data_IF_952561011513
#
_entry.id   IF_952561011513
#
_cell.length_a   1.000
_cell.length_b   1.000
_cell.length_c   1.000
_cell.angle_alpha   90.00
_cell.angle_beta   90.00
_cell.angle_gamma   90.00
#
_symmetry.space_group_name_H-M   'P 1'
#
loop_
_entity.id
_entity.type
_entity.pdbx_description
1 polymer ?
#
# COMPACT_ATOMS: atom_id res chain seq x y z
N UNK A 14 -14.04 -31.62 -8.47
CA UNK A 14 -13.50 -30.25 -8.80
C UNK A 14 -13.38 -30.13 -10.32
N UNK A 15 -14.38 -29.53 -10.98
CA UNK A 15 -14.37 -29.41 -12.46
C UNK A 15 -13.23 -28.48 -12.90
N UNK A 16 -12.94 -28.35 -14.21
CA UNK A 16 -11.85 -27.50 -14.68
C UNK A 16 -11.92 -25.99 -14.37
N UNK A 17 -13.11 -25.39 -14.43
CA UNK A 17 -13.31 -23.97 -14.07
C UNK A 17 -12.85 -23.80 -12.61
N UNK A 18 -13.33 -24.64 -11.69
CA UNK A 18 -13.04 -24.53 -10.24
C UNK A 18 -11.54 -24.74 -10.04
N UNK A 19 -10.96 -25.75 -10.68
CA UNK A 19 -9.50 -26.02 -10.61
C UNK A 19 -8.64 -24.79 -10.99
N UNK A 20 -8.80 -24.20 -12.18
CA UNK A 20 -7.92 -23.09 -12.65
C UNK A 20 -8.06 -21.94 -11.65
N UNK A 21 -9.30 -21.71 -11.28
CA UNK A 21 -9.72 -20.60 -10.40
C UNK A 21 -9.04 -20.75 -9.03
N UNK A 22 -8.99 -21.96 -8.49
CA UNK A 22 -8.28 -22.29 -7.22
C UNK A 22 -6.76 -22.06 -7.39
N UNK A 23 -6.17 -22.54 -8.48
CA UNK A 23 -4.72 -22.41 -8.76
C UNK A 23 -4.36 -20.91 -8.87
N UNK A 24 -5.16 -20.12 -9.57
CA UNK A 24 -4.88 -18.68 -9.83
C UNK A 24 -5.06 -17.90 -8.55
N UNK A 25 -6.05 -18.23 -7.72
CA UNK A 25 -6.18 -17.57 -6.40
C UNK A 25 -4.90 -17.83 -5.59
N UNK A 26 -4.45 -19.09 -5.53
CA UNK A 26 -3.24 -19.46 -4.75
C UNK A 26 -2.03 -18.75 -5.35
N UNK A 27 -1.92 -18.73 -6.68
CA UNK A 27 -0.78 -18.10 -7.38
C UNK A 27 -0.67 -16.63 -6.93
N UNK A 28 -1.77 -15.88 -7.03
CA UNK A 28 -1.84 -14.43 -6.71
C UNK A 28 -1.50 -14.20 -5.24
N UNK A 29 -2.02 -15.07 -4.35
CA UNK A 29 -1.75 -15.08 -2.89
C UNK A 29 -0.25 -15.27 -2.62
N UNK A 30 0.31 -16.40 -3.08
CA UNK A 30 1.73 -16.81 -2.96
C UNK A 30 2.65 -15.78 -3.63
N UNK A 31 2.27 -15.19 -4.74
CA UNK A 31 3.07 -14.08 -5.34
C UNK A 31 3.20 -12.96 -4.31
N UNK A 32 2.07 -12.42 -3.85
CA UNK A 32 2.08 -11.25 -2.92
C UNK A 32 2.95 -11.60 -1.71
N UNK A 33 2.75 -12.75 -1.10
CA UNK A 33 3.48 -12.99 0.18
C UNK A 33 4.95 -13.29 -0.14
N UNK A 34 5.24 -13.93 -1.27
CA UNK A 34 6.66 -14.19 -1.64
C UNK A 34 7.38 -12.87 -1.89
N UNK A 35 6.79 -11.98 -2.68
CA UNK A 35 7.32 -10.61 -2.94
C UNK A 35 7.63 -10.01 -1.58
N UNK A 36 6.75 -10.18 -0.60
CA UNK A 36 6.91 -9.47 0.69
C UNK A 36 8.16 -9.99 1.43
N UNK A 37 8.43 -11.30 1.40
CA UNK A 37 9.58 -11.87 2.15
C UNK A 37 10.86 -11.50 1.40
N UNK A 38 10.84 -11.52 0.07
CA UNK A 38 12.00 -11.09 -0.77
C UNK A 38 12.27 -9.58 -0.58
N UNK A 39 11.21 -8.77 -0.47
CA UNK A 39 11.35 -7.30 -0.26
C UNK A 39 11.95 -7.13 1.12
N UNK A 40 11.42 -7.89 2.08
CA UNK A 40 11.83 -7.84 3.50
C UNK A 40 13.34 -8.07 3.65
N UNK A 41 13.94 -9.08 3.04
CA UNK A 41 15.38 -9.29 3.36
C UNK A 41 16.22 -8.60 2.27
N UNK A 42 15.79 -7.43 1.82
CA UNK A 42 16.63 -6.45 1.10
C UNK A 42 17.12 -5.38 2.08
N UNK A 43 16.63 -5.40 3.34
CA UNK A 43 16.94 -4.38 4.37
C UNK A 43 16.60 -2.98 3.90
N UNK A 44 17.06 -1.93 4.58
CA UNK A 44 16.82 -0.53 4.13
C UNK A 44 18.02 0.32 4.49
N UNK A 45 18.27 1.43 3.76
CA UNK A 45 19.24 2.43 4.19
C UNK A 45 18.95 2.90 5.62
N UNK A 46 19.98 3.37 6.33
CA UNK A 46 19.86 4.02 7.67
C UNK A 46 18.90 5.21 7.62
N UNK A 47 18.93 5.97 6.52
CA UNK A 47 18.18 7.24 6.28
C UNK A 47 16.79 6.94 5.72
N UNK A 48 16.47 5.65 5.53
CA UNK A 48 15.11 5.16 5.19
C UNK A 48 14.70 5.86 3.89
N UNK A 49 15.56 5.71 2.87
CA UNK A 49 15.44 6.26 1.50
C UNK A 49 15.26 7.77 1.54
N UNK A 50 15.98 8.43 2.45
CA UNK A 50 15.93 9.89 2.63
C UNK A 50 14.60 10.38 3.17
N UNK A 51 13.79 9.54 3.83
CA UNK A 51 12.48 9.97 4.41
C UNK A 51 12.54 10.06 5.94
N UNK A 52 13.59 9.53 6.54
CA UNK A 52 13.77 9.56 8.01
C UNK A 52 13.71 11.00 8.54
N UNK A 53 14.57 11.89 8.03
CA UNK A 53 14.89 13.17 8.72
C UNK A 53 13.60 13.98 8.84
N UNK A 54 12.82 14.11 7.76
CA UNK A 54 11.69 15.08 7.72
C UNK A 54 10.32 14.40 7.70
N UNK A 55 10.22 13.09 7.49
CA UNK A 55 8.88 12.44 7.49
C UNK A 55 8.73 11.46 8.64
N UNK A 56 9.52 10.40 8.66
CA UNK A 56 9.24 9.20 9.48
C UNK A 56 9.47 9.53 10.96
N UNK A 57 10.53 10.29 11.24
CA UNK A 57 10.93 10.72 12.61
C UNK A 57 9.98 11.79 13.15
N UNK A 58 8.94 12.16 12.41
CA UNK A 58 8.05 13.30 12.77
C UNK A 58 6.58 12.90 12.77
N UNK A 59 6.26 11.62 12.62
CA UNK A 59 4.86 11.12 12.68
C UNK A 59 4.83 9.89 13.56
N UNK A 60 3.72 9.69 14.26
CA UNK A 60 3.41 8.48 15.06
C UNK A 60 2.64 7.52 14.17
N UNK A 61 3.00 6.24 14.15
CA UNK A 61 2.21 5.23 13.42
C UNK A 61 0.94 4.92 14.20
N UNK A 62 1.00 5.02 15.53
CA UNK A 62 -0.10 4.69 16.47
C UNK A 62 0.02 5.64 17.66
N UNK A 63 -1.11 6.21 18.08
CA UNK A 63 -1.17 7.25 19.13
C UNK A 63 -0.55 6.70 20.42
N UNK A 64 -0.62 5.38 20.66
CA UNK A 64 -0.31 4.74 21.97
C UNK A 64 1.17 4.42 22.11
N UNK A 65 1.91 4.46 21.01
CA UNK A 65 3.39 4.31 20.96
C UNK A 65 4.04 5.64 21.39
N UNK A 66 5.09 5.55 22.18
CA UNK A 66 5.84 6.76 22.59
C UNK A 66 6.93 7.04 21.55
N UNK A 67 7.03 6.27 20.46
CA UNK A 67 8.08 6.52 19.43
C UNK A 67 7.46 6.88 18.09
N UNK A 68 8.30 7.46 17.24
CA UNK A 68 7.95 7.91 15.88
C UNK A 68 8.10 6.74 14.91
N UNK A 69 7.66 6.96 13.66
CA UNK A 69 7.63 5.95 12.57
C UNK A 69 9.05 5.51 12.15
N UNK A 70 10.12 6.20 12.56
CA UNK A 70 11.51 5.88 12.11
C UNK A 70 12.10 4.79 12.99
N UNK A 71 11.47 4.51 14.13
CA UNK A 71 11.88 3.45 15.09
C UNK A 71 11.96 2.09 14.38
N UNK A 72 12.85 1.20 14.85
CA UNK A 72 13.06 -0.19 14.34
C UNK A 72 11.85 -1.09 14.62
N UNK A 73 11.06 -0.78 15.66
CA UNK A 73 9.69 -1.32 15.85
C UNK A 73 8.94 -1.39 14.50
N UNK A 74 9.17 -0.46 13.56
CA UNK A 74 8.30 -0.21 12.38
C UNK A 74 9.02 -0.64 11.09
N UNK A 75 10.10 -1.39 11.21
CA UNK A 75 10.80 -1.97 10.04
C UNK A 75 9.80 -2.51 8.99
N UNK A 76 8.90 -3.41 9.40
CA UNK A 76 7.96 -4.15 8.52
C UNK A 76 6.89 -3.25 7.92
N UNK A 77 6.38 -2.31 8.71
CA UNK A 77 5.40 -1.31 8.23
C UNK A 77 6.06 -0.49 7.11
N UNK A 78 7.30 -0.06 7.31
CA UNK A 78 8.04 0.73 6.29
C UNK A 78 8.29 -0.15 5.06
N UNK A 79 8.59 -1.42 5.30
CA UNK A 79 8.80 -2.39 4.20
C UNK A 79 7.50 -2.43 3.35
N UNK A 80 6.34 -2.55 4.00
CA UNK A 80 5.03 -2.61 3.31
C UNK A 80 4.92 -1.36 2.43
N UNK A 81 5.25 -0.17 2.94
CA UNK A 81 5.12 1.08 2.15
C UNK A 81 6.01 1.02 0.89
N UNK A 82 7.24 0.51 1.04
CA UNK A 82 8.22 0.34 -0.08
C UNK A 82 7.70 -0.66 -1.13
N UNK A 83 7.10 -1.76 -0.68
CA UNK A 83 6.50 -2.78 -1.58
C UNK A 83 5.30 -2.15 -2.31
N UNK A 84 4.59 -1.22 -1.67
CA UNK A 84 3.44 -0.49 -2.26
C UNK A 84 3.93 0.32 -3.46
N UNK A 85 5.21 0.68 -3.52
CA UNK A 85 5.82 1.37 -4.71
C UNK A 85 6.72 0.41 -5.48
N UNK A 86 6.51 -0.91 -5.34
CA UNK A 86 7.17 -1.99 -6.12
C UNK A 86 8.65 -2.09 -5.73
N UNK A 87 9.03 -1.58 -4.56
CA UNK A 87 10.45 -1.54 -4.12
C UNK A 87 11.36 -1.01 -5.24
N UNK A 88 10.91 0.01 -5.96
CA UNK A 88 11.74 0.74 -6.94
C UNK A 88 12.46 1.86 -6.19
N UNK A 89 13.75 1.67 -5.87
CA UNK A 89 14.56 2.62 -5.07
C UNK A 89 14.47 4.02 -5.67
N UNK A 90 14.67 4.12 -6.99
CA UNK A 90 14.65 5.40 -7.72
C UNK A 90 13.46 6.22 -7.28
N UNK A 91 12.28 5.62 -7.42
CA UNK A 91 10.95 6.26 -7.21
C UNK A 91 10.78 6.65 -5.75
N UNK A 92 11.24 5.81 -4.83
CA UNK A 92 11.07 6.04 -3.37
C UNK A 92 11.97 7.22 -2.96
N UNK A 93 13.24 7.25 -3.40
CA UNK A 93 14.14 8.42 -3.15
C UNK A 93 13.48 9.69 -3.68
N UNK A 94 13.03 9.64 -4.93
CA UNK A 94 12.48 10.82 -5.63
C UNK A 94 11.25 11.31 -4.87
N UNK A 95 10.32 10.43 -4.52
CA UNK A 95 9.08 10.82 -3.80
C UNK A 95 9.47 11.26 -2.40
N UNK A 96 10.41 10.56 -1.77
CA UNK A 96 11.00 10.97 -0.49
C UNK A 96 11.42 12.43 -0.53
N UNK A 97 12.24 12.83 -1.49
CA UNK A 97 12.77 14.22 -1.56
C UNK A 97 11.58 15.19 -1.62
N UNK A 98 10.59 14.87 -2.44
CA UNK A 98 9.47 15.79 -2.79
C UNK A 98 8.52 15.94 -1.60
N UNK A 99 8.07 14.82 -1.01
CA UNK A 99 7.18 14.85 0.19
C UNK A 99 7.93 15.45 1.39
N UNK A 100 9.25 15.25 1.48
CA UNK A 100 10.11 15.84 2.53
C UNK A 100 10.03 17.37 2.49
N UNK A 101 9.99 17.97 1.30
CA UNK A 101 9.85 19.44 1.16
C UNK A 101 8.55 19.89 1.82
N UNK A 102 7.48 19.12 1.66
CA UNK A 102 6.13 19.44 2.20
C UNK A 102 6.07 19.28 3.72
N UNK A 103 6.55 18.15 4.25
CA UNK A 103 6.36 17.73 5.66
C UNK A 103 7.33 18.47 6.57
N UNK A 104 8.09 19.41 6.00
CA UNK A 104 8.96 20.33 6.77
C UNK A 104 8.04 21.32 7.47
N UNK A 105 6.97 21.68 6.76
CA UNK A 105 5.85 22.51 7.28
C UNK A 105 4.85 21.54 7.94
N UNK A 106 4.70 21.65 9.27
CA UNK A 106 3.80 20.79 10.07
C UNK A 106 2.36 21.02 9.60
N UNK A 107 2.06 22.24 9.11
CA UNK A 107 0.72 22.59 8.59
C UNK A 107 0.36 21.59 7.48
N UNK A 108 1.34 21.05 6.73
CA UNK A 108 1.17 20.12 5.56
C UNK A 108 1.64 18.69 5.86
N UNK A 109 2.23 18.42 7.02
CA UNK A 109 2.81 17.09 7.35
C UNK A 109 1.70 16.01 7.35
N UNK A 110 0.48 16.34 7.75
CA UNK A 110 -0.54 15.29 7.97
C UNK A 110 -1.19 14.88 6.63
N UNK A 111 -1.04 15.68 5.57
CA UNK A 111 -1.35 15.24 4.18
C UNK A 111 -0.30 14.21 3.72
N UNK A 112 0.97 14.37 4.11
CA UNK A 112 2.05 13.44 3.70
C UNK A 112 1.81 12.09 4.39
N UNK A 113 1.56 12.12 5.70
CA UNK A 113 1.22 10.95 6.53
C UNK A 113 0.01 10.25 5.91
N UNK A 114 -1.07 10.98 5.70
CA UNK A 114 -2.34 10.41 5.21
C UNK A 114 -2.05 9.72 3.87
N UNK A 115 -1.27 10.36 3.00
CA UNK A 115 -0.97 9.86 1.63
C UNK A 115 -0.15 8.58 1.74
N UNK A 116 0.86 8.58 2.59
CA UNK A 116 1.80 7.45 2.68
C UNK A 116 1.12 6.28 3.37
N UNK A 117 0.37 6.54 4.44
CA UNK A 117 -0.13 5.48 5.37
C UNK A 117 -1.53 5.04 4.95
N UNK A 118 -2.43 5.99 4.73
CA UNK A 118 -3.83 5.70 4.36
C UNK A 118 -3.92 5.32 2.88
N UNK A 119 -2.91 5.58 2.04
CA UNK A 119 -2.97 5.11 0.63
C UNK A 119 -1.97 3.97 0.40
N UNK A 120 -0.72 4.27 0.05
CA UNK A 120 0.28 3.23 -0.30
C UNK A 120 0.26 2.09 0.70
N UNK A 121 0.52 2.38 1.97
CA UNK A 121 0.67 1.34 3.02
C UNK A 121 -0.59 0.48 3.08
N UNK A 122 -1.76 1.11 3.15
CA UNK A 122 -3.08 0.46 3.38
C UNK A 122 -3.41 -0.48 2.23
N UNK A 123 -3.22 -0.01 1.00
CA UNK A 123 -3.51 -0.83 -0.20
C UNK A 123 -2.67 -2.10 -0.11
N UNK A 124 -1.38 -1.95 0.16
CA UNK A 124 -0.42 -3.07 0.16
C UNK A 124 -0.69 -4.00 1.34
N UNK A 125 -0.93 -3.43 2.52
CA UNK A 125 -1.34 -4.20 3.72
C UNK A 125 -2.53 -5.07 3.36
N UNK A 126 -3.52 -4.51 2.67
CA UNK A 126 -4.77 -5.22 2.34
C UNK A 126 -4.46 -6.42 1.43
N UNK A 127 -3.66 -6.23 0.39
CA UNK A 127 -3.19 -7.33 -0.50
C UNK A 127 -2.56 -8.44 0.35
N UNK A 128 -1.74 -8.09 1.32
CA UNK A 128 -0.93 -9.11 2.02
C UNK A 128 -1.83 -9.84 3.03
N UNK A 129 -2.72 -9.13 3.72
CA UNK A 129 -3.62 -9.72 4.75
C UNK A 129 -4.59 -10.69 4.07
N UNK A 130 -5.15 -10.28 2.95
CA UNK A 130 -6.08 -11.14 2.19
C UNK A 130 -5.30 -12.37 1.69
N UNK A 131 -4.08 -12.20 1.22
CA UNK A 131 -3.27 -13.34 0.73
C UNK A 131 -3.06 -14.30 1.89
N UNK A 132 -2.73 -13.81 3.08
CA UNK A 132 -2.39 -14.69 4.24
C UNK A 132 -3.66 -15.41 4.69
N UNK A 133 -4.80 -14.73 4.73
CA UNK A 133 -6.09 -15.33 5.11
C UNK A 133 -6.39 -16.52 4.18
N UNK A 134 -6.20 -16.35 2.87
CA UNK A 134 -6.51 -17.41 1.86
C UNK A 134 -5.55 -18.59 2.03
N UNK A 135 -4.25 -18.34 2.05
CA UNK A 135 -3.22 -19.41 2.19
C UNK A 135 -3.40 -20.16 3.51
N UNK A 136 -3.95 -19.51 4.53
CA UNK A 136 -4.16 -20.11 5.87
C UNK A 136 -5.15 -21.28 5.77
N UNK A 137 -6.02 -21.30 4.76
CA UNK A 137 -7.03 -22.38 4.57
C UNK A 137 -6.87 -22.97 3.15
N UNK A 138 -5.66 -22.88 2.60
CA UNK A 138 -5.28 -23.27 1.22
C UNK A 138 -5.88 -24.64 0.85
N UNK A 139 -5.72 -25.65 1.71
CA UNK A 139 -6.12 -27.05 1.40
C UNK A 139 -7.64 -27.19 1.26
N UNK A 140 -8.44 -26.20 1.67
CA UNK A 140 -9.91 -26.38 1.71
C UNK A 140 -10.63 -25.45 0.73
N UNK A 141 -9.95 -24.77 -0.18
CA UNK A 141 -10.64 -23.82 -1.11
C UNK A 141 -11.61 -24.58 -2.03
N UNK A 142 -11.34 -25.87 -2.29
CA UNK A 142 -12.18 -26.73 -3.15
C UNK A 142 -13.58 -26.88 -2.53
N UNK A 143 -13.75 -26.71 -1.23
CA UNK A 143 -15.09 -26.83 -0.59
C UNK A 143 -15.98 -25.63 -0.98
N UNK A 144 -15.43 -24.57 -1.59
CA UNK A 144 -16.18 -23.31 -1.88
C UNK A 144 -16.88 -23.38 -3.23
N UNK A 145 -18.03 -22.70 -3.31
CA UNK A 145 -18.82 -22.50 -4.54
C UNK A 145 -18.13 -21.46 -5.45
N UNK A 146 -18.53 -21.47 -6.72
CA UNK A 146 -17.87 -20.72 -7.82
C UNK A 146 -18.04 -19.22 -7.61
N UNK A 147 -19.26 -18.69 -7.30
CA UNK A 147 -19.41 -17.25 -7.03
C UNK A 147 -18.38 -16.74 -6.00
N UNK A 148 -18.16 -17.52 -4.93
CA UNK A 148 -17.26 -17.14 -3.81
C UNK A 148 -15.81 -17.25 -4.29
N UNK A 149 -15.49 -18.25 -5.10
CA UNK A 149 -14.13 -18.37 -5.67
C UNK A 149 -13.86 -17.18 -6.59
N UNK A 150 -14.85 -16.74 -7.37
CA UNK A 150 -14.69 -15.60 -8.31
C UNK A 150 -14.50 -14.29 -7.54
N UNK A 151 -15.18 -14.15 -6.39
CA UNK A 151 -15.05 -12.93 -5.57
C UNK A 151 -13.60 -12.84 -5.10
N UNK A 152 -13.05 -13.95 -4.59
CA UNK A 152 -11.63 -14.04 -4.18
C UNK A 152 -10.70 -13.66 -5.35
N UNK A 153 -10.92 -14.27 -6.51
CA UNK A 153 -10.05 -14.10 -7.70
C UNK A 153 -10.08 -12.63 -8.12
N UNK A 154 -11.27 -12.09 -8.39
CA UNK A 154 -11.48 -10.71 -8.90
C UNK A 154 -11.12 -9.68 -7.83
N UNK A 155 -11.11 -10.05 -6.54
CA UNK A 155 -10.76 -9.08 -5.46
C UNK A 155 -9.31 -8.61 -5.67
N UNK A 156 -8.45 -9.51 -6.08
CA UNK A 156 -7.05 -9.20 -6.44
C UNK A 156 -7.00 -8.15 -7.56
N UNK A 157 -7.92 -8.21 -8.53
CA UNK A 157 -7.97 -7.28 -9.69
C UNK A 157 -8.41 -5.92 -9.17
N UNK A 158 -9.34 -5.89 -8.23
CA UNK A 158 -9.84 -4.63 -7.61
C UNK A 158 -8.73 -3.94 -6.80
N UNK A 159 -7.97 -4.67 -5.98
CA UNK A 159 -6.84 -4.06 -5.24
C UNK A 159 -5.77 -3.60 -6.23
N UNK A 160 -5.57 -4.34 -7.32
CA UNK A 160 -4.52 -4.01 -8.30
C UNK A 160 -4.81 -2.62 -8.88
N UNK A 161 -6.06 -2.32 -9.19
CA UNK A 161 -6.48 -0.99 -9.69
C UNK A 161 -6.01 0.11 -8.72
N UNK A 162 -6.27 -0.05 -7.42
CA UNK A 162 -5.88 0.96 -6.39
C UNK A 162 -4.37 1.14 -6.41
N UNK A 163 -3.64 0.02 -6.39
CA UNK A 163 -2.17 0.04 -6.43
C UNK A 163 -1.73 0.71 -7.73
N UNK A 164 -2.36 0.38 -8.86
CA UNK A 164 -1.98 0.97 -10.17
C UNK A 164 -2.15 2.48 -10.12
N UNK A 165 -3.29 2.97 -9.60
CA UNK A 165 -3.60 4.42 -9.47
C UNK A 165 -2.56 5.09 -8.55
N UNK A 166 -2.17 4.45 -7.46
CA UNK A 166 -1.16 4.96 -6.51
C UNK A 166 0.22 5.16 -7.19
N UNK A 167 0.70 4.13 -7.87
CA UNK A 167 1.95 4.19 -8.66
C UNK A 167 1.85 5.27 -9.76
N UNK A 168 0.71 5.35 -10.45
CA UNK A 168 0.44 6.39 -11.46
C UNK A 168 0.61 7.78 -10.79
N UNK A 169 -0.15 8.06 -9.74
CA UNK A 169 -0.13 9.41 -9.10
C UNK A 169 1.31 9.74 -8.66
N UNK A 170 2.03 8.73 -8.15
CA UNK A 170 3.43 8.88 -7.65
C UNK A 170 4.38 9.17 -8.81
N UNK A 171 4.29 8.46 -9.93
CA UNK A 171 5.14 8.76 -11.11
C UNK A 171 4.82 10.18 -11.62
N UNK A 172 3.56 10.62 -11.55
CA UNK A 172 3.11 11.92 -12.13
C UNK A 172 3.67 13.07 -11.30
N UNK A 173 3.50 12.97 -9.99
CA UNK A 173 4.10 13.90 -8.99
C UNK A 173 5.58 14.05 -9.34
N UNK A 174 6.28 12.95 -9.56
CA UNK A 174 7.75 12.95 -9.86
C UNK A 174 7.99 13.64 -11.21
N UNK A 175 7.29 13.20 -12.26
CA UNK A 175 7.43 13.75 -13.63
C UNK A 175 7.18 15.26 -13.57
N UNK A 176 6.09 15.68 -12.92
CA UNK A 176 5.62 17.08 -12.92
C UNK A 176 6.59 17.95 -12.11
N UNK A 177 7.07 17.42 -10.99
CA UNK A 177 8.03 18.11 -10.09
C UNK A 177 9.31 18.36 -10.88
N UNK A 178 9.71 17.39 -11.70
CA UNK A 178 11.00 17.45 -12.43
C UNK A 178 10.83 18.28 -13.71
N UNK A 179 9.59 18.53 -14.17
CA UNK A 179 9.29 19.26 -15.43
C UNK A 179 8.98 20.73 -15.13
N UNK A 180 8.71 21.09 -13.87
CA UNK A 180 8.13 22.42 -13.55
C UNK A 180 8.79 23.07 -12.34
N UNK A 181 9.73 24.01 -12.58
CA UNK A 181 10.41 24.75 -11.52
C UNK A 181 9.52 25.37 -10.44
N UNK A 182 8.28 25.73 -10.78
CA UNK A 182 7.32 26.35 -9.83
C UNK A 182 7.01 25.35 -8.71
N UNK A 183 6.86 24.06 -9.04
CA UNK A 183 6.58 23.02 -8.03
C UNK A 183 7.81 22.83 -7.13
N UNK A 184 9.00 23.23 -7.58
CA UNK A 184 10.24 23.14 -6.77
C UNK A 184 10.41 24.38 -5.88
N UNK A 185 9.71 25.49 -6.13
CA UNK A 185 9.94 26.75 -5.36
C UNK A 185 8.64 27.18 -4.67
N UNK A 186 7.49 27.09 -5.33
CA UNK A 186 6.22 27.51 -4.71
C UNK A 186 5.70 26.33 -3.90
N UNK A 187 6.02 26.33 -2.62
CA UNK A 187 5.73 25.17 -1.74
C UNK A 187 4.21 24.97 -1.67
N UNK A 188 3.45 26.05 -1.73
CA UNK A 188 1.98 26.01 -1.64
C UNK A 188 1.38 25.48 -2.95
N UNK A 189 2.13 25.51 -4.04
CA UNK A 189 1.68 24.96 -5.34
C UNK A 189 1.92 23.45 -5.36
N UNK A 190 2.99 23.00 -4.72
CA UNK A 190 3.34 21.57 -4.59
C UNK A 190 2.26 20.91 -3.75
N UNK A 191 1.86 21.59 -2.68
CA UNK A 191 0.83 21.11 -1.74
C UNK A 191 -0.45 20.85 -2.54
N UNK A 192 -0.93 21.87 -3.25
CA UNK A 192 -2.14 21.80 -4.09
C UNK A 192 -2.04 20.60 -5.03
N UNK A 193 -0.93 20.45 -5.77
CA UNK A 193 -0.76 19.37 -6.79
C UNK A 193 -1.02 18.00 -6.13
N UNK A 194 -0.38 17.77 -5.00
CA UNK A 194 -0.49 16.51 -4.22
C UNK A 194 -1.93 16.34 -3.72
N UNK A 195 -2.51 17.38 -3.11
CA UNK A 195 -3.89 17.32 -2.54
C UNK A 195 -4.92 16.94 -3.60
N UNK A 196 -4.78 17.44 -4.83
CA UNK A 196 -5.72 17.12 -5.95
C UNK A 196 -5.67 15.62 -6.22
N UNK A 197 -4.47 15.03 -6.18
CA UNK A 197 -4.22 13.60 -6.47
C UNK A 197 -4.68 12.71 -5.30
N UNK A 198 -4.81 13.28 -4.08
CA UNK A 198 -5.09 12.55 -2.82
C UNK A 198 -6.23 13.26 -2.09
N UNK A 199 -7.40 13.35 -2.71
CA UNK A 199 -8.61 13.96 -2.10
C UNK A 199 -9.11 13.09 -0.92
N UNK A 200 -9.91 13.71 -0.05
CA UNK A 200 -10.55 13.08 1.14
C UNK A 200 -11.62 12.08 0.69
N UNK A 201 -12.35 12.39 -0.37
CA UNK A 201 -13.28 11.45 -1.03
C UNK A 201 -12.50 10.17 -1.42
N UNK A 202 -11.36 10.32 -2.09
CA UNK A 202 -10.54 9.18 -2.57
C UNK A 202 -10.12 8.32 -1.37
N UNK A 203 -9.66 8.96 -0.30
CA UNK A 203 -9.23 8.29 0.96
C UNK A 203 -10.37 7.46 1.58
N UNK A 204 -11.58 7.97 1.53
CA UNK A 204 -12.78 7.26 2.02
C UNK A 204 -13.07 6.09 1.08
N UNK A 205 -12.95 6.29 -0.23
CA UNK A 205 -13.28 5.20 -1.19
C UNK A 205 -12.30 4.04 -0.98
N UNK A 206 -11.03 4.36 -0.74
CA UNK A 206 -9.95 3.37 -0.51
C UNK A 206 -10.28 2.66 0.80
N UNK A 207 -10.60 3.43 1.83
CA UNK A 207 -10.88 2.86 3.18
C UNK A 207 -12.05 1.88 3.06
N UNK A 208 -13.16 2.31 2.44
CA UNK A 208 -14.43 1.54 2.40
C UNK A 208 -14.29 0.35 1.48
N UNK A 209 -13.54 0.47 0.39
CA UNK A 209 -13.35 -0.70 -0.49
C UNK A 209 -12.59 -1.78 0.28
N UNK A 210 -11.47 -1.43 0.90
CA UNK A 210 -10.61 -2.40 1.61
C UNK A 210 -11.44 -3.01 2.75
N UNK A 211 -12.13 -2.19 3.52
CA UNK A 211 -12.96 -2.71 4.63
C UNK A 211 -13.86 -3.82 4.07
N UNK A 212 -14.53 -3.60 2.94
CA UNK A 212 -15.60 -4.58 2.62
C UNK A 212 -15.01 -5.69 1.74
N UNK A 213 -13.81 -5.50 1.19
CA UNK A 213 -13.03 -6.66 0.67
C UNK A 213 -12.52 -7.56 1.80
N UNK A 214 -12.04 -6.98 2.90
CA UNK A 214 -11.52 -7.78 4.05
C UNK A 214 -12.68 -8.53 4.73
N UNK A 215 -13.81 -7.86 4.94
CA UNK A 215 -15.01 -8.47 5.55
C UNK A 215 -15.54 -9.59 4.64
N UNK A 216 -15.62 -9.33 3.35
CA UNK A 216 -16.18 -10.30 2.39
C UNK A 216 -15.28 -11.55 2.36
N UNK A 217 -13.97 -11.35 2.23
CA UNK A 217 -12.97 -12.46 2.29
C UNK A 217 -13.20 -13.29 3.57
N UNK A 218 -13.25 -12.64 4.73
CA UNK A 218 -13.34 -13.33 6.05
C UNK A 218 -14.61 -14.20 6.12
N UNK A 219 -15.75 -13.64 5.71
CA UNK A 219 -17.08 -14.31 5.63
C UNK A 219 -16.99 -15.55 4.74
N UNK A 220 -16.36 -15.41 3.58
CA UNK A 220 -16.25 -16.50 2.58
C UNK A 220 -15.44 -17.66 3.15
N UNK A 221 -14.45 -17.37 4.00
CA UNK A 221 -13.48 -18.38 4.51
C UNK A 221 -13.93 -18.94 5.86
N UNK A 222 -14.95 -18.36 6.50
CA UNK A 222 -15.36 -18.75 7.86
C UNK A 222 -15.65 -20.25 7.89
N UNK A 223 -16.47 -20.80 6.97
CA UNK A 223 -16.78 -22.23 7.02
C UNK A 223 -15.61 -23.22 6.79
N UNK A 224 -14.41 -22.80 6.34
CA UNK A 224 -13.32 -23.76 5.96
C UNK A 224 -12.12 -23.62 6.92
N UNK A 225 -12.42 -23.20 8.12
CA UNK A 225 -11.49 -22.53 9.05
C UNK A 225 -10.98 -23.55 10.08
#
# INVERSE_FOLDING_TARGET
GAMGNSNSPKQIAVDPEAKELIQKILDRSEDIVQISEIDSNKGEPNDQFGMKAEIFSKIFFNANSMVHFDDNEYLNERRILYTSLNFNEGVILNLGTILSKLSQHSNYRSLVKETLINRGFSIQLAMEEISLKILNVKDKLHHLNKPNLKTLYYDFDKLKTLKEKWLKDVDDIIKEYNANPELRTNISKLHDNVELKNSKAQFADIHNLILNLINTTTNILAPIQ
#
